data_IF_166950858414
#
_entry.id   IF_166950858414
#
_cell.length_a   1.000
_cell.length_b   1.000
_cell.length_c   1.000
_cell.angle_alpha   90.00
_cell.angle_beta   90.00
_cell.angle_gamma   90.00
#
_symmetry.space_group_name_H-M   'P 1'
#
loop_
_entity.id
_entity.type
_entity.pdbx_description
1 polymer ?
#
# COMPACT_ATOMS: atom_id res chain seq x y z
N UNK A 1 38.09 16.70 -26.95
CA UNK A 1 36.94 15.97 -27.78
C UNK A 1 35.32 16.24 -27.23
N UNK A 2 34.94 16.05 -28.32
CA UNK A 2 33.64 17.23 -28.13
C UNK A 2 32.08 16.77 -27.50
N UNK A 3 31.56 17.20 -26.97
CA UNK A 3 29.95 17.00 -26.44
C UNK A 3 29.31 16.11 -27.10
N UNK A 4 28.38 14.89 -26.23
CA UNK A 4 27.10 15.20 -26.58
C UNK A 4 26.17 14.70 -25.46
N UNK A 5 25.20 15.29 -24.86
CA UNK A 5 24.25 15.15 -23.80
C UNK A 5 22.65 15.25 -24.85
N UNK A 6 22.25 14.43 -24.66
CA UNK A 6 20.62 14.59 -25.52
C UNK A 6 19.77 14.60 -24.30
N UNK A 7 18.99 16.06 -24.05
CA UNK A 7 17.81 15.96 -23.72
C UNK A 7 16.53 15.93 -24.60
N UNK A 8 15.56 15.13 -23.91
CA UNK A 8 14.56 15.16 -25.05
C UNK A 8 13.37 16.41 -24.51
N UNK A 9 12.20 16.50 -25.03
CA UNK A 9 11.59 18.05 -24.96
C UNK A 9 10.33 17.37 -24.23
N UNK A 10 9.83 18.33 -23.52
CA UNK A 10 8.63 18.29 -22.88
C UNK A 10 7.64 18.64 -23.36
N UNK A 11 6.58 18.04 -23.74
CA UNK A 11 4.98 18.86 -24.15
C UNK A 11 3.85 19.70 -23.55
N UNK A 12 3.85 20.54 -23.04
CA UNK A 12 2.97 21.85 -22.78
C UNK A 12 1.52 21.14 -22.19
N UNK A 13 1.22 21.82 -21.11
CA UNK A 13 -0.24 21.58 -20.60
C UNK A 13 -1.28 22.54 -21.18
N UNK A 14 -2.27 22.35 -21.34
CA UNK A 14 -3.31 23.21 -22.25
C UNK A 14 -4.30 22.92 -21.15
N UNK A 15 -4.73 24.37 -20.81
CA UNK A 15 -6.31 25.10 -20.60
C UNK A 15 -6.64 25.22 -18.79
N UNK A 16 -6.38 26.04 -18.11
CA UNK A 16 -7.88 26.11 -17.40
C UNK A 16 -9.02 27.10 -17.92
N UNK A 17 -10.34 26.32 -17.70
CA UNK A 17 -11.42 26.79 -17.85
C UNK A 17 -12.26 26.83 -17.15
N UNK A 18 -12.58 28.55 -16.21
CA UNK A 18 -13.30 28.37 -14.89
C UNK A 18 -14.60 29.39 -15.25
N UNK A 19 -15.66 28.39 -14.79
CA UNK A 19 -16.62 28.63 -15.35
C UNK A 19 -17.75 29.55 -13.97
N UNK A 20 -17.99 30.66 -14.58
CA UNK A 20 -18.79 32.12 -13.60
C UNK A 20 -20.13 31.40 -14.28
N UNK A 21 -20.89 31.60 -12.96
CA UNK A 21 -22.15 31.60 -12.74
C UNK A 21 -22.48 33.02 -13.10
N UNK A 22 -23.84 33.08 -14.16
CA UNK A 22 -24.77 34.19 -14.24
C UNK A 22 -26.15 34.00 -12.67
N UNK A 23 -26.14 35.50 -12.85
CA UNK A 23 -27.91 35.78 -12.39
C UNK A 23 -28.56 36.40 -12.95
N UNK A 24 -29.40 36.37 -13.20
CA UNK A 24 -30.22 37.47 -13.88
C UNK A 24 -30.70 38.19 -12.29
N UNK A 25 -31.07 39.52 -13.68
CA UNK A 25 -32.44 40.28 -13.19
C UNK A 25 -32.67 41.05 -14.35
N UNK A 26 -34.06 40.85 -13.97
CA UNK A 26 -35.26 41.58 -15.44
C UNK A 26 -35.78 42.93 -15.29
N UNK A 27 -35.14 43.48 -16.33
CA UNK A 27 -35.68 44.95 -15.89
C UNK A 27 -36.56 45.41 -16.64
N UNK A 28 -38.29 45.61 -16.56
CA UNK A 28 -39.08 46.13 -17.07
C UNK A 28 -38.77 47.49 -17.91
N UNK A 29 -39.17 47.48 -19.54
CA UNK A 29 -39.21 49.11 -20.03
C UNK A 29 -40.05 49.38 -19.63
N UNK A 30 -40.40 50.78 -19.08
CA UNK A 30 -41.43 51.97 -19.98
C UNK A 30 -41.10 53.57 -19.81
N UNK A 31 -41.14 54.14 -20.84
CA UNK A 31 -41.13 55.43 -20.77
C UNK A 31 -40.97 56.69 -20.31
N UNK A 32 -39.97 57.96 -20.97
CA UNK A 32 -41.04 58.73 -21.26
C UNK A 32 -39.66 59.56 -21.53
N UNK A 33 -40.46 60.61 -22.92
CA UNK A 33 -39.84 61.34 -23.84
C UNK A 33 -39.60 62.78 -23.26
N UNK A 34 -38.83 63.32 -23.66
CA UNK A 34 -38.74 64.92 -23.59
C UNK A 34 -37.49 65.73 -22.49
N UNK A 35 -36.42 65.59 -23.48
CA UNK A 35 -36.04 67.43 -23.10
C UNK A 35 -34.70 66.95 -23.73
N UNK A 36 -34.55 67.71 -24.46
CA UNK A 36 -34.03 69.07 -25.00
C UNK A 36 -32.52 68.93 -25.61
N UNK A 37 -31.99 69.40 -26.45
CA UNK A 37 -30.74 69.72 -26.71
C UNK A 37 -29.62 70.13 -25.63
N UNK A 38 -28.71 69.48 -25.29
CA UNK A 38 -27.40 70.35 -24.95
C UNK A 38 -26.42 69.18 -25.13
N UNK A 39 -24.97 69.83 -26.17
CA UNK A 39 -23.73 69.94 -25.95
C UNK A 39 -23.69 67.76 -26.28
N UNK A 40 -22.84 67.46 -27.54
CA UNK A 40 -21.82 66.90 -27.95
C UNK A 40 -20.25 66.78 -27.34
N UNK A 41 -20.80 66.68 -25.97
CA UNK A 41 -19.35 66.74 -25.32
C UNK A 41 -18.36 65.92 -25.50
N UNK A 42 -17.32 65.86 -27.00
CA UNK A 42 -16.31 65.37 -26.93
C UNK A 42 -15.69 64.57 -25.39
N UNK A 43 -16.22 63.70 -25.53
CA UNK A 43 -14.76 62.92 -24.19
C UNK A 43 -13.05 62.82 -24.96
N UNK A 44 -12.75 64.00 -24.98
CA UNK A 44 -11.26 63.98 -24.86
C UNK A 44 -10.77 62.70 -24.10
N UNK A 45 -10.25 61.43 -24.84
CA UNK A 45 -9.51 60.90 -24.19
C UNK A 45 -8.10 61.99 -23.39
N UNK A 46 -7.87 61.74 -22.15
CA UNK A 46 -6.74 62.60 -21.53
C UNK A 46 -5.50 61.23 -21.82
N UNK A 47 -5.52 60.85 -22.75
CA UNK A 47 -4.11 59.10 -22.97
C UNK A 47 -3.44 60.48 -23.42
N UNK A 48 -2.06 61.17 -22.34
CA UNK A 48 -1.11 62.08 -22.94
C UNK A 48 0.11 60.94 -23.62
N UNK A 49 0.07 60.06 -23.32
CA UNK A 49 0.71 59.01 -24.25
C UNK A 49 1.39 59.18 -25.52
N UNK A 50 1.69 59.89 -26.45
CA UNK A 50 1.75 59.88 -27.81
C UNK A 50 1.83 58.55 -28.43
N UNK A 51 1.13 58.17 -28.95
CA UNK A 51 1.00 56.76 -29.73
C UNK A 51 2.54 56.99 -30.61
N UNK A 52 3.54 56.42 -30.08
CA UNK A 52 4.73 56.14 -31.07
C UNK A 52 4.54 55.25 -32.11
N UNK A 53 4.07 56.07 -33.24
CA UNK A 53 4.19 55.70 -34.51
C UNK A 53 5.92 55.68 -35.01
N UNK A 54 6.05 54.43 -34.89
CA UNK A 54 7.13 54.11 -35.41
C UNK A 54 7.24 54.73 -37.02
N UNK A 55 8.27 55.20 -37.71
CA UNK A 55 7.52 56.14 -38.76
C UNK A 55 8.12 55.51 -39.82
N UNK A 56 9.58 54.48 -39.94
CA UNK A 56 9.79 53.64 -40.56
C UNK A 56 9.13 52.25 -40.32
N UNK A 57 8.35 51.53 -41.17
CA UNK A 57 8.43 50.43 -41.21
C UNK A 57 8.43 49.37 -41.94
N UNK A 58 9.16 49.46 -42.78
CA UNK A 58 9.35 48.80 -43.70
C UNK A 58 10.37 47.92 -43.95
N UNK A 59 10.91 46.64 -44.33
CA UNK A 59 12.13 45.96 -44.50
C UNK A 59 13.33 46.65 -44.84
N UNK A 60 14.27 46.36 -43.79
CA UNK A 60 15.68 47.23 -44.13
C UNK A 60 15.31 48.81 -43.30
N UNK A 61 14.35 48.98 -42.84
CA UNK A 61 14.52 50.44 -42.17
C UNK A 61 15.44 50.26 -40.67
N UNK A 62 16.00 51.56 -40.53
CA UNK A 62 17.42 51.55 -39.79
C UNK A 62 16.41 50.98 -38.07
N UNK A 63 17.26 50.24 -37.43
CA UNK A 63 17.14 49.45 -36.38
C UNK A 63 17.70 50.06 -35.13
N UNK A 64 17.52 50.93 -34.62
CA UNK A 64 18.30 51.49 -33.46
C UNK A 64 18.40 50.85 -31.57
N UNK A 65 16.83 49.84 -32.05
CA UNK A 65 16.82 48.86 -30.20
C UNK A 65 18.11 47.79 -29.56
N UNK A 66 18.44 48.22 -29.19
CA UNK A 66 18.81 47.14 -28.46
C UNK A 66 18.24 45.67 -28.57
N UNK A 67 18.90 44.61 -29.18
CA UNK A 67 18.43 43.34 -29.64
C UNK A 67 18.52 42.18 -28.12
N UNK A 68 19.10 42.53 -27.52
CA UNK A 68 19.77 41.73 -26.33
C UNK A 68 19.02 42.73 -25.08
N UNK A 69 17.63 41.84 -24.85
CA UNK A 69 16.30 42.28 -24.19
C UNK A 69 17.28 42.11 -22.79
N UNK A 70 18.00 40.98 -21.94
CA UNK A 70 18.27 41.03 -20.73
C UNK A 70 19.79 41.34 -20.49
N UNK A 71 20.16 42.16 -21.14
CA UNK A 71 21.58 42.60 -21.30
C UNK A 71 22.13 42.79 -20.15
N UNK A 72 22.94 41.92 -19.74
CA UNK A 72 23.52 42.94 -18.17
C UNK A 72 22.31 42.28 -16.84
N UNK A 73 21.13 41.85 -17.05
CA UNK A 73 20.99 41.66 -15.90
C UNK A 73 20.81 40.14 -15.39
N UNK A 74 21.02 39.99 -14.22
CA UNK A 74 21.52 38.87 -13.50
C UNK A 74 20.87 38.27 -11.75
N UNK A 75 20.03 37.58 -12.03
CA UNK A 75 19.36 37.25 -10.61
C UNK A 75 20.57 37.42 -9.67
N UNK A 76 21.50 35.88 -9.72
CA UNK A 76 22.47 36.14 -8.86
C UNK A 76 22.99 37.07 -8.23
N UNK A 77 23.56 38.04 -8.94
CA UNK A 77 24.98 38.77 -8.88
C UNK A 77 24.06 40.40 -8.53
N UNK A 78 22.59 40.24 -8.59
CA UNK A 78 22.00 41.06 -8.04
C UNK A 78 21.95 42.90 -8.54
N UNK A 79 22.17 42.36 -10.38
CA UNK A 79 21.78 43.36 -10.98
C UNK A 79 20.80 44.75 -11.25
N UNK A 80 19.95 44.19 -10.87
CA UNK A 80 18.87 44.67 -10.47
C UNK A 80 18.33 44.73 -12.29
N UNK A 81 17.14 45.28 -12.61
CA UNK A 81 16.28 45.56 -13.57
C UNK A 81 16.86 46.80 -14.28
N UNK A 82 16.79 46.55 -16.08
CA UNK A 82 17.42 46.91 -16.79
C UNK A 82 17.15 48.62 -17.11
N UNK A 83 15.70 48.46 -17.20
CA UNK A 83 14.87 49.74 -17.27
C UNK A 83 14.44 49.95 -16.15
N UNK A 84 13.50 51.15 -16.10
CA UNK A 84 13.01 51.71 -14.89
C UNK A 84 11.43 51.12 -15.62
N UNK A 85 10.64 49.94 -14.53
CA UNK A 85 9.50 49.20 -14.27
C UNK A 85 8.47 50.56 -14.28
N UNK A 86 7.08 50.19 -14.05
CA UNK A 86 6.33 51.29 -13.25
C UNK A 86 5.91 51.10 -11.90
N UNK A 87 6.83 49.84 -11.22
CA UNK A 87 6.42 49.65 -10.01
C UNK A 87 8.00 49.23 -9.47
N UNK A 88 9.06 49.97 -9.88
CA UNK A 88 10.23 49.74 -9.95
C UNK A 88 10.83 50.70 -8.78
N UNK A 89 9.97 51.98 -8.12
CA UNK A 89 10.01 53.06 -7.47
C UNK A 89 9.25 52.50 -5.66
N UNK A 90 7.99 51.63 -5.88
CA UNK A 90 7.67 50.31 -4.82
C UNK A 90 8.66 50.00 -4.48
N UNK A 91 8.62 49.73 -2.47
CA UNK A 91 9.09 48.53 -1.67
C UNK A 91 8.54 47.52 -2.04
N UNK A 92 9.64 46.47 -2.35
CA UNK A 92 9.27 45.43 -2.27
C UNK A 92 8.67 44.61 -1.38
N UNK A 93 7.35 44.08 -1.60
CA UNK A 93 6.24 43.33 -0.30
C UNK A 93 7.39 42.15 0.42
N UNK A 94 7.31 41.94 1.78
CA UNK A 94 7.98 41.40 2.80
C UNK A 94 7.32 40.03 2.92
N UNK A 95 7.06 38.99 2.05
CA UNK A 95 6.08 37.78 2.08
C UNK A 95 6.25 37.51 3.29
N UNK A 96 5.14 36.69 4.42
CA UNK A 96 5.06 36.14 5.55
C UNK A 96 6.09 34.95 5.19
N UNK A 97 7.13 34.73 6.46
CA UNK A 97 7.90 33.23 6.58
C UNK A 97 7.32 31.94 6.50
N UNK A 98 7.53 30.74 5.97
CA UNK A 98 6.52 29.80 5.53
C UNK A 98 6.29 29.29 7.12
N UNK A 99 7.66 29.80 8.30
CA UNK A 99 7.26 29.21 9.65
C UNK A 99 6.26 29.70 10.44
N UNK A 100 5.57 30.85 9.70
CA UNK A 100 4.39 31.90 10.43
C UNK A 100 3.07 31.91 9.55
N UNK A 101 2.80 30.41 8.84
CA UNK A 101 1.82 30.14 8.38
C UNK A 101 0.92 29.39 9.65
N UNK A 102 -0.40 29.37 9.72
CA UNK A 102 -1.04 29.15 10.46
C UNK A 102 -1.40 27.39 10.13
N UNK A 103 -1.22 26.87 10.99
CA UNK A 103 -0.93 25.12 10.94
C UNK A 103 -2.47 24.36 9.88
N UNK A 104 -1.93 23.91 9.46
CA UNK A 104 -3.09 22.84 8.95
C UNK A 104 -4.03 22.26 9.71
N UNK A 105 -4.94 22.59 9.72
CA UNK A 105 -5.68 20.53 10.18
C UNK A 105 -5.93 19.94 9.91
N UNK A 106 -5.05 18.82 10.23
CA UNK A 106 -5.18 17.60 9.89
C UNK A 106 -5.98 16.11 10.39
N UNK A 107 -6.79 15.95 10.08
CA UNK A 107 -7.41 14.26 10.01
C UNK A 107 -6.83 14.00 11.31
N UNK A 108 -7.36 13.67 12.68
CA UNK A 108 -6.87 12.42 13.50
C UNK A 108 -6.88 11.11 12.95
N UNK A 109 -7.93 10.95 12.20
CA UNK A 109 -8.20 9.14 12.05
C UNK A 109 -7.09 9.36 9.91
N UNK A 110 -6.28 9.88 10.08
CA UNK A 110 -5.94 9.76 9.39
C UNK A 110 -5.01 8.28 8.98
N UNK A 111 -4.93 7.88 7.91
CA UNK A 111 -4.33 6.27 7.84
C UNK A 111 -2.53 6.20 7.77
N UNK A 112 -1.69 7.74 7.66
CA UNK A 112 -0.66 7.48 7.63
C UNK A 112 -0.45 7.98 9.18
N UNK A 113 -0.87 7.92 9.84
CA UNK A 113 -0.83 7.78 11.44
C UNK A 113 -0.13 7.02 12.30
N UNK A 114 -0.60 5.62 11.36
CA UNK A 114 -0.32 4.17 11.43
C UNK A 114 1.19 3.76 11.46
N UNK A 115 1.86 4.52 10.50
CA UNK A 115 3.56 4.34 11.10
C UNK A 115 4.49 5.18 11.81
N UNK A 116 3.70 5.45 13.04
CA UNK A 116 4.33 6.22 13.72
C UNK A 116 4.03 5.86 14.96
N UNK A 117 4.76 5.66 16.19
CA UNK A 117 4.17 5.17 17.55
C UNK A 117 3.21 6.57 18.26
N UNK A 118 4.15 7.37 18.29
CA UNK A 118 3.32 8.88 18.81
C UNK A 118 3.28 9.48 17.97
N UNK A 119 2.11 10.58 18.35
CA UNK A 119 2.08 11.79 17.22
C UNK A 119 2.98 13.00 17.16
N UNK A 120 3.49 12.99 18.14
CA UNK A 120 4.40 13.94 18.49
C UNK A 120 6.06 13.78 18.13
N UNK A 121 6.64 12.74 18.74
CA UNK A 121 7.52 12.11 18.62
C UNK A 121 7.29 11.03 17.49
N UNK A 122 8.04 10.64 16.51
CA UNK A 122 8.37 9.86 15.11
C UNK A 122 8.92 8.14 15.42
N UNK A 123 9.65 8.74 16.67
CA UNK A 123 10.99 8.09 17.18
C UNK A 123 10.14 7.45 18.73
N UNK A 124 9.81 6.28 19.26
CA UNK A 124 9.40 6.12 20.32
C UNK A 124 10.71 6.01 21.30
N UNK A 125 11.01 6.40 22.72
CA UNK A 125 11.98 6.35 23.54
C UNK A 125 12.55 5.14 24.07
N UNK A 126 13.81 4.58 23.95
CA UNK A 126 14.55 3.38 23.90
C UNK A 126 13.93 2.84 25.21
N UNK A 127 13.23 2.72 26.09
CA UNK A 127 12.79 2.57 27.34
C UNK A 127 11.15 1.65 27.02
N UNK A 128 10.67 2.38 25.98
CA UNK A 128 9.61 1.62 25.95
C UNK A 128 9.72 0.83 24.47
N UNK A 129 10.55 0.75 23.84
CA UNK A 129 10.79 0.27 22.64
C UNK A 129 11.16 -1.13 23.59
N UNK A 130 12.11 -0.95 24.12
CA UNK A 130 13.30 -2.43 25.09
C UNK A 130 11.96 -2.80 26.02
N UNK A 131 10.32 -2.11 26.33
CA UNK A 131 9.29 -3.04 26.67
C UNK A 131 7.99 -3.76 25.57
N UNK A 132 9.28 -5.22 25.56
CA UNK A 132 8.09 -5.96 24.73
C UNK A 132 8.50 -7.55 25.04
N UNK A 133 7.66 -8.24 24.08
CA UNK A 133 7.23 -9.71 24.68
C UNK A 133 8.29 -10.63 23.98
N UNK A 134 8.40 -12.05 24.04
CA UNK A 134 9.12 -12.93 22.98
C UNK A 134 8.26 -12.64 22.03
N UNK A 135 8.85 -13.17 20.91
CA UNK A 135 8.53 -14.03 19.63
C UNK A 135 7.68 -14.90 19.94
N UNK A 136 6.48 -15.42 18.99
CA UNK A 136 5.40 -16.54 19.16
C UNK A 136 6.53 -17.72 18.87
N UNK A 137 6.29 -18.71 19.63
CA UNK A 137 7.31 -20.43 19.62
C UNK A 137 6.08 -20.74 17.97
N UNK A 138 6.57 -21.71 17.83
CA UNK A 138 6.30 -22.54 16.27
C UNK A 138 4.98 -23.22 16.87
N UNK A 139 4.88 -24.19 18.26
CA UNK A 139 4.24 -24.93 18.62
C UNK A 139 2.71 -24.18 18.93
N UNK A 140 2.96 -23.07 19.34
CA UNK A 140 1.95 -22.10 19.90
C UNK A 140 1.34 -21.34 18.34
N UNK A 141 2.13 -21.10 17.67
CA UNK A 141 1.34 -20.62 16.03
C UNK A 141 0.61 -22.40 15.67
N UNK A 142 1.05 -23.50 15.67
CA UNK A 142 0.31 -24.55 15.45
C UNK A 142 -1.27 -24.94 15.70
N UNK A 143 -1.09 -24.57 16.57
CA UNK A 143 -2.56 -24.60 17.27
C UNK A 143 -3.76 -23.51 16.71
N UNK A 144 -3.18 -22.58 15.74
CA UNK A 144 -3.57 -21.06 15.34
C UNK A 144 -4.84 -21.50 14.09
N UNK A 145 -6.00 -20.66 13.69
CA UNK A 145 -6.75 -20.58 12.32
C UNK A 145 -5.52 -19.94 11.17
N UNK A 146 -6.10 -20.35 10.02
CA UNK A 146 -5.62 -20.07 8.72
C UNK A 146 -5.62 -18.06 9.12
N UNK A 147 -7.00 -17.72 9.66
CA UNK A 147 -7.27 -16.53 9.42
C UNK A 147 -6.64 -15.44 10.61
N UNK A 148 -6.17 -16.11 11.64
CA UNK A 148 -5.10 -15.80 12.41
C UNK A 148 -4.09 -15.41 12.25
N UNK A 149 -3.43 -16.19 11.78
CA UNK A 149 -1.91 -16.38 11.22
C UNK A 149 -1.96 -15.30 9.94
N UNK A 150 -3.01 -15.19 8.96
CA UNK A 150 -3.05 -14.10 8.21
C UNK A 150 -3.17 -12.51 8.56
N UNK A 151 -3.89 -12.72 9.57
CA UNK A 151 -3.89 -11.16 10.69
C UNK A 151 -3.16 -10.93 11.34
N UNK A 152 -2.36 -11.84 12.06
CA UNK A 152 -0.88 -11.75 12.59
C UNK A 152 0.00 -11.23 11.85
N UNK A 153 0.29 -12.16 10.73
CA UNK A 153 1.21 -11.87 9.48
C UNK A 153 1.01 -10.04 9.02
N UNK A 154 0.34 -9.36 9.06
CA UNK A 154 0.07 -7.97 8.91
C UNK A 154 0.02 -7.00 9.76
N UNK A 155 -0.26 -7.52 10.93
CA UNK A 155 0.21 -6.86 12.48
C UNK A 155 1.76 -6.60 12.07
N UNK A 156 2.41 -8.01 12.44
CA UNK A 156 3.99 -7.63 12.03
C UNK A 156 4.58 -7.04 11.37
N UNK A 157 4.14 -6.96 9.97
CA UNK A 157 4.12 -6.55 8.55
C UNK A 157 4.27 -4.61 8.92
N UNK A 158 3.00 -4.26 9.86
CA UNK A 158 2.55 -2.90 10.45
C UNK A 158 3.16 -2.52 11.16
N UNK A 159 3.75 -3.26 12.10
CA UNK A 159 4.83 -2.84 13.23
C UNK A 159 6.62 -2.85 12.69
N UNK A 160 6.64 -3.78 11.45
CA UNK A 160 8.17 -3.56 10.60
C UNK A 160 8.29 -2.66 10.49
N UNK A 161 7.09 -2.22 9.92
CA UNK A 161 6.75 -0.54 9.36
C UNK A 161 7.33 0.75 9.76
N UNK A 162 6.66 0.30 10.71
CA UNK A 162 6.93 1.12 12.06
C UNK A 162 8.34 1.56 12.78
N UNK A 163 8.57 0.35 13.12
CA UNK A 163 10.50 0.14 13.22
C UNK A 163 11.16 0.81 12.07
N UNK A 164 11.20 0.72 11.35
CA UNK A 164 11.33 1.32 9.91
C UNK A 164 11.48 2.91 10.14
N UNK A 165 10.17 3.25 10.07
CA UNK A 165 9.82 4.75 10.18
C UNK A 165 10.73 5.17 11.57
N UNK A 166 10.84 4.87 12.18
CA UNK A 166 11.13 5.03 13.78
C UNK A 166 12.64 5.57 13.48
N UNK A 167 13.14 4.17 12.76
CA UNK A 167 14.70 3.91 12.95
C UNK A 167 15.51 4.84 12.06
N UNK A 168 14.86 5.45 10.98
CA UNK A 168 14.72 6.35 9.80
C UNK A 168 15.13 7.49 10.36
N UNK A 169 13.97 8.33 10.91
CA UNK A 169 13.88 9.42 11.75
C UNK A 169 14.49 9.64 12.47
N UNK A 170 15.09 8.48 13.75
CA UNK A 170 16.62 8.57 14.81
C UNK A 170 17.58 9.05 13.98
N UNK A 171 17.78 8.04 13.04
CA UNK A 171 19.52 8.52 12.27
C UNK A 171 19.25 9.94 11.55
N UNK A 172 18.12 10.41 11.14
CA UNK A 172 17.87 11.67 10.53
C UNK A 172 17.93 12.89 11.17
N UNK A 173 16.86 12.63 12.08
CA UNK A 173 17.40 13.50 12.92
C UNK A 173 18.17 13.73 14.02
N UNK A 174 19.23 12.92 14.31
CA UNK A 174 20.07 12.79 15.42
C UNK A 174 19.61 12.44 16.70
N UNK A 175 18.39 12.38 16.95
CA UNK A 175 17.94 11.94 18.27
C UNK A 175 18.54 10.64 18.96
N UNK A 176 19.74 10.11 18.41
CA UNK A 176 20.74 9.75 19.86
C UNK A 176 20.30 7.92 19.77
N UNK A 177 20.46 7.53 20.75
CA UNK A 177 20.37 5.92 21.30
C UNK A 177 19.00 5.17 20.99
N UNK A 178 18.77 4.22 21.27
CA UNK A 178 17.41 3.49 20.69
C UNK A 178 17.64 2.21 19.36
N UNK A 179 18.89 2.50 18.53
CA UNK A 179 18.68 1.34 17.52
C UNK A 179 19.26 -0.04 18.09
N UNK A 180 19.75 0.10 19.07
CA UNK A 180 19.88 -1.95 19.33
C UNK A 180 18.46 -2.52 20.23
N UNK A 181 17.27 -1.51 20.85
CA UNK A 181 16.06 -1.91 21.23
C UNK A 181 15.66 -2.28 19.87
N UNK A 182 15.21 -1.46 19.10
CA UNK A 182 14.63 -1.25 17.85
C UNK A 182 15.07 -2.49 17.33
N UNK A 183 16.36 -2.96 16.87
CA UNK A 183 16.72 -4.13 16.15
C UNK A 183 16.46 -5.61 16.88
N UNK A 184 16.94 -5.27 18.08
CA UNK A 184 16.21 -6.69 19.45
C UNK A 184 14.69 -6.29 18.77
N UNK A 185 13.91 -5.77 18.82
CA UNK A 185 12.26 -5.69 18.52
C UNK A 185 12.06 -6.15 17.77
N UNK A 186 12.66 -6.19 16.46
CA UNK A 186 12.80 -6.25 14.61
C UNK A 186 13.12 -7.67 14.70
N UNK A 187 14.19 -8.12 15.50
CA UNK A 187 14.54 -9.36 15.24
C UNK A 187 13.24 -10.06 16.07
N UNK A 188 12.57 -9.52 16.85
CA UNK A 188 11.51 -10.78 17.55
C UNK A 188 9.86 -10.96 16.89
N UNK A 189 9.42 -9.42 16.20
CA UNK A 189 8.83 -9.96 14.98
C UNK A 189 8.92 -10.32 13.73
N UNK A 190 10.42 -10.29 13.31
CA UNK A 190 10.87 -11.49 12.04
C UNK A 190 10.36 -12.86 13.04
N UNK A 191 10.94 -13.68 13.89
CA UNK A 191 11.23 -14.90 14.53
C UNK A 191 9.58 -14.62 14.42
N UNK A 192 8.99 -14.28 14.67
CA UNK A 192 6.94 -14.77 14.61
C UNK A 192 6.64 -14.84 13.12
N UNK A 193 7.32 -14.14 12.37
CA UNK A 193 6.70 -14.31 11.05
C UNK A 193 7.98 -15.18 10.08
N UNK A 194 8.46 -16.05 10.48
CA UNK A 194 9.77 -16.60 9.81
C UNK A 194 8.37 -18.41 10.38
N UNK A 195 7.97 -17.95 12.02
CA UNK A 195 7.37 -19.45 12.47
C UNK A 195 5.99 -19.43 11.68
N UNK A 196 5.07 -18.31 11.26
CA UNK A 196 4.18 -18.81 10.81
C UNK A 196 4.27 -19.36 9.26
N UNK A 197 5.26 -18.45 8.22
CA UNK A 197 5.72 -19.67 8.00
C UNK A 197 5.70 -20.40 7.38
N UNK A 198 6.71 -21.11 8.56
CA UNK A 198 7.24 -22.31 8.98
C UNK A 198 5.72 -23.74 9.18
N UNK A 199 4.81 -22.88 10.11
CA UNK A 199 3.72 -23.59 10.40
C UNK A 199 2.73 -23.41 8.81
N UNK A 200 2.72 -22.87 8.44
CA UNK A 200 1.84 -23.03 7.15
C UNK A 200 2.26 -24.04 6.06
N UNK A 201 3.51 -23.68 5.96
CA UNK A 201 4.49 -25.37 5.37
C UNK A 201 4.13 -26.27 5.78
N UNK A 202 4.75 -26.73 6.88
CA UNK A 202 4.59 -28.02 7.94
C UNK A 202 2.70 -28.60 7.26
N UNK A 203 1.87 -27.41 8.01
CA UNK A 203 0.70 -28.29 7.94
C UNK A 203 0.28 -28.54 6.63
N UNK A 204 0.70 -27.90 5.10
CA UNK A 204 0.88 -28.22 3.77
C UNK A 204 1.02 -29.05 3.21
N UNK A 205 2.16 -29.81 4.09
CA UNK A 205 3.25 -31.31 3.53
C UNK A 205 2.32 -32.11 4.25
N UNK A 206 1.82 -31.82 5.68
CA UNK A 206 1.42 -32.81 6.12
C UNK A 206 -0.34 -33.07 5.64
N UNK A 207 -0.90 -32.11 5.15
CA UNK A 207 -1.98 -32.56 4.34
C UNK A 207 -2.06 -33.48 3.11
N UNK A 208 -1.14 -32.86 2.36
CA UNK A 208 -0.49 -33.69 0.85
C UNK A 208 -0.33 -34.90 1.31
N UNK A 209 0.32 -35.49 2.40
CA UNK A 209 0.70 -36.81 2.66
C UNK A 209 -0.34 -37.40 3.19
N UNK A 210 -0.97 -36.90 3.97
CA UNK A 210 -2.23 -37.40 4.88
C UNK A 210 -3.10 -37.74 3.40
N UNK A 211 -3.66 -36.89 2.74
CA UNK A 211 -4.21 -37.22 1.93
C UNK A 211 -3.61 -38.57 0.68
N UNK A 212 -2.59 -38.64 0.33
CA UNK A 212 -2.19 -39.82 -0.36
C UNK A 212 -2.10 -40.95 0.64
N UNK A 213 -1.94 -40.89 2.05
CA UNK A 213 -2.28 -42.27 2.62
C UNK A 213 -3.97 -42.39 2.79
N UNK A 214 -4.83 -41.11 2.91
CA UNK A 214 -5.95 -41.46 2.70
C UNK A 214 -6.58 -42.35 1.21
N UNK A 215 -5.83 -41.86 0.29
CA UNK A 215 -6.43 -42.91 -1.41
C UNK A 215 -5.96 -44.55 -0.80
N UNK A 216 -5.46 -45.22 -0.05
CA UNK A 216 -5.04 -46.33 0.23
C UNK A 216 -5.74 -47.14 1.60
N UNK A 217 -6.57 -46.16 2.02
CA UNK A 217 -7.23 -46.09 3.54
C UNK A 217 -8.93 -46.45 3.05
N UNK A 218 -9.43 -47.87 3.90
CA UNK A 218 -10.31 -48.18 3.33
C UNK A 218 -11.63 -47.46 4.05
N UNK A 219 -11.00 -46.88 5.58
CA UNK A 219 -12.10 -46.34 5.75
C UNK A 219 -12.64 -44.69 5.66
N UNK A 220 -11.65 -44.18 4.45
CA UNK A 220 -11.55 -43.04 3.89
C UNK A 220 -12.04 -42.42 2.93
N UNK A 221 -13.20 -42.49 2.30
CA UNK A 221 -13.91 -42.15 1.25
C UNK A 221 -14.10 -40.58 0.16
N UNK A 222 -12.82 -40.66 -0.38
CA UNK A 222 -12.60 -39.31 -1.12
C UNK A 222 -12.97 -38.84 -1.96
N UNK A 223 -14.12 -39.73 -2.92
CA UNK A 223 -14.88 -39.84 -4.07
C UNK A 223 -16.35 -38.55 -3.75
N UNK A 224 -16.33 -38.43 -2.57
CA UNK A 224 -17.44 -37.61 -2.11
C UNK A 224 -19.15 -37.85 -2.02
N UNK A 225 -18.95 -39.19 -2.68
CA UNK A 225 -20.66 -39.81 -2.82
C UNK A 225 -20.99 -40.92 -1.61
N UNK A 226 -20.80 -39.94 -0.48
CA UNK A 226 -21.47 -40.03 0.89
C UNK A 226 -20.69 -40.03 2.22
N UNK A 227 -20.74 -40.38 3.09
CA UNK A 227 -20.06 -40.06 4.78
C UNK A 227 -18.10 -39.99 4.13
N UNK A 228 -17.10 -38.82 4.61
CA UNK A 228 -15.73 -39.08 3.76
C UNK A 228 -15.12 -39.90 4.71
N UNK A 229 -15.45 -40.39 6.23
CA UNK A 229 -15.06 -41.67 7.01
C UNK A 229 -16.11 -42.26 7.65
N UNK A 230 -15.99 -43.38 7.32
CA UNK A 230 -16.47 -44.68 7.95
C UNK A 230 -15.77 -45.67 8.81
N UNK A 231 -15.95 -45.01 10.08
CA UNK A 231 -15.39 -45.87 11.03
C UNK A 231 -15.10 -47.81 10.79
N UNK A 232 -13.93 -48.31 10.82
CA UNK A 232 -14.16 -49.78 10.81
C UNK A 232 -14.84 -50.24 12.69
N UNK A 233 -15.50 -51.14 12.52
CA UNK A 233 -16.32 -51.95 13.27
C UNK A 233 -15.52 -52.41 13.89
N UNK A 234 -14.60 -52.13 14.93
CA UNK A 234 -13.29 -53.07 15.79
C UNK A 234 -13.84 -53.48 17.21
N UNK A 235 -14.98 -52.78 17.34
CA UNK A 235 -15.26 -53.25 19.04
C UNK A 235 -16.84 -53.42 19.05
N UNK A 236 -17.17 -54.35 18.67
CA UNK A 236 -18.54 -55.82 18.83
C UNK A 236 -18.47 -57.02 18.41
N UNK A 237 -17.12 -57.77 19.14
CA UNK A 237 -16.63 -58.93 19.63
C UNK A 237 -16.19 -59.21 21.06
N UNK A 238 -16.68 -58.45 21.98
CA UNK A 238 -16.96 -59.04 23.25
C UNK A 238 -18.15 -59.48 23.64
N UNK A 239 -18.35 -60.67 23.39
CA UNK A 239 -19.95 -60.85 23.98
C UNK A 239 -20.55 -61.60 22.56
N UNK A 240 -19.84 -62.49 22.08
CA UNK A 240 -20.53 -63.82 21.58
C UNK A 240 -20.87 -64.92 22.17
N UNK A 241 -21.35 -65.23 23.29
CA UNK A 241 -21.40 -66.79 23.44
C UNK A 241 -21.56 -67.54 22.58
N UNK A 242 -20.14 -68.03 23.16
CA UNK A 242 -20.66 -69.80 22.25
C UNK A 242 -21.42 -70.61 22.90
N UNK A 243 -22.78 -70.41 22.58
CA UNK A 243 -23.33 -72.00 22.19
C UNK A 243 -22.80 -73.13 21.83
N UNK A 244 -22.54 -73.79 22.93
CA UNK A 244 -21.73 -75.27 22.21
C UNK A 244 -23.40 -76.26 22.13
N UNK A 245 -23.83 -76.55 21.25
CA UNK A 245 -25.20 -77.18 20.78
C UNK A 245 -24.31 -78.95 21.32
N UNK A 246 -24.84 -79.32 22.18
CA UNK A 246 -24.74 -80.94 22.56
C UNK A 246 -24.96 -81.97 21.16
N UNK A 247 -24.16 -83.05 21.79
CA UNK A 247 -24.27 -84.43 20.49
C UNK A 247 -25.28 -85.17 21.07
N UNK A 248 -25.49 -85.74 19.88
CA UNK A 248 -26.24 -87.05 19.19
C UNK A 248 -25.01 -87.89 18.31
N UNK A 249 -25.77 -89.33 19.04
CA UNK A 249 -24.78 -90.70 18.29
C UNK A 249 -25.43 -90.90 17.35
N UNK A 250 -24.42 -91.39 16.72
CA UNK A 250 -23.74 -92.87 16.32
C UNK A 250 -25.61 -93.89 15.73
N UNK A 251 -25.22 -94.77 15.00
CA UNK A 251 -24.33 -95.68 14.22
C UNK A 251 -24.06 -95.98 12.54
N UNK A 252 -22.83 -96.53 12.86
CA UNK A 252 -21.98 -97.67 12.27
C UNK A 252 -22.07 -98.38 11.19
N UNK A 253 -21.37 -98.50 10.27
CA UNK A 253 -21.27 -100.17 9.66
C UNK A 253 -20.09 -99.77 8.88
N UNK A 254 -18.78 -100.28 9.46
CA UNK A 254 -18.25 -101.99 8.55
C UNK A 254 -18.30 -101.89 7.03
N UNK A 255 -17.33 -102.16 6.58
CA UNK A 255 -16.45 -103.00 5.75
C UNK A 255 -14.93 -102.59 5.45
N UNK A 256 -14.09 -102.92 5.63
CA UNK A 256 -12.84 -103.44 5.16
C UNK A 256 -13.03 -104.85 4.57
N UNK A 257 -11.91 -105.56 3.96
CA UNK A 257 -10.68 -105.27 3.79
C UNK A 257 -10.19 -105.75 2.85
N UNK A 258 -8.56 -105.31 2.15
CA UNK A 258 -7.61 -106.43 1.57
C UNK A 258 -6.47 -105.72 0.49
N UNK A 259 -5.50 -105.53 1.14
CA UNK A 259 -4.34 -106.24 1.10
C UNK A 259 -3.70 -106.36 -0.08
N UNK A 260 -2.30 -105.61 -0.34
CA UNK A 260 -1.01 -106.35 -0.69
C UNK A 260 -0.07 -105.66 -1.03
N UNK A 261 1.07 -106.07 -0.25
CA UNK A 261 2.24 -105.62 -0.20
C UNK A 261 3.80 -105.35 -0.85
N UNK A 262 4.06 -104.56 -1.45
CA UNK A 262 5.93 -105.12 -2.00
C UNK A 262 6.48 -103.44 -1.62
N UNK A 263 7.64 -103.45 -0.71
CA UNK A 263 8.79 -103.66 -1.06
C UNK A 263 9.63 -102.23 -1.64
N UNK A 264 10.81 -101.96 -0.56
CA UNK A 264 12.29 -101.94 -1.11
C UNK A 264 12.72 -100.97 -1.87
N UNK A 265 13.01 -99.31 -0.94
CA UNK A 265 14.61 -99.19 -0.88
C UNK A 265 15.22 -99.23 -2.70
N UNK A 266 15.17 -97.51 -2.42
CA UNK A 266 17.04 -96.77 -2.74
C UNK A 266 16.78 -95.29 -3.04
#
# INVERSE_FOLDING_TARGET
>A
MASSGAMGPAMGSMLLQSCRVAHGVSARRAAAAAAAFLRQQQRAGLSTTAAMLKRHKYPGARDNRDHNKHRGESAIRRTGTRWRLSMSDEPLPKPVERSQLPHIETDENHGLWDFFYDRQTVAQAPEEDAKHGRGWSVEELRHKSWDDLHRLWWVCVKERNRIATATWERNKSKLGFGDAESKTRDSQVRLTMRGIRHVLTERQYVWEDAVKLAETDLEVNLLGDGAAYTPSEYLESEEAEVEVPAAKEVPASEEAPSEEAASELA
#
